data_IF_932357683322
#
_entry.id   IF_932357683322
#
_cell.length_a   1.000
_cell.length_b   1.000
_cell.length_c   1.000
_cell.angle_alpha   90.00
_cell.angle_beta   90.00
_cell.angle_gamma   90.00
#
_symmetry.space_group_name_H-M   'P 1'
#
loop_
_entity.id
_entity.type
_entity.pdbx_description
1 polymer ?
#
# COMPACT_ATOMS: atom_id res chain seq x y z
N UNK A 1 4.12 -5.80 16.72
CA UNK A 1 3.19 -5.55 15.33
C UNK A 1 4.11 -6.16 14.39
N UNK A 2 2.53 -6.62 13.62
CA UNK A 2 3.20 -7.53 12.61
C UNK A 2 3.41 -6.95 11.06
N UNK A 3 3.62 -7.06 10.31
CA UNK A 3 4.01 -6.64 9.21
C UNK A 3 1.88 -5.89 8.55
N UNK A 4 1.40 -6.59 8.36
CA UNK A 4 -0.07 -6.28 8.21
C UNK A 4 -0.66 -5.59 9.21
N UNK A 5 -0.27 -5.44 10.35
CA UNK A 5 -1.03 -4.55 11.72
C UNK A 5 -0.38 -2.90 10.98
N UNK A 6 0.81 -2.79 10.86
CA UNK A 6 1.48 -2.04 10.01
C UNK A 6 0.99 -0.92 9.32
N UNK A 7 0.66 -1.64 7.68
CA UNK A 7 -0.49 -1.38 6.84
C UNK A 7 -1.36 -0.49 7.24
N UNK A 8 -2.12 -1.71 7.85
CA UNK A 8 -3.72 -1.47 7.86
C UNK A 8 -3.60 -0.09 9.38
N UNK A 9 -3.36 0.40 10.42
CA UNK A 9 -2.66 0.92 11.47
C UNK A 9 -2.57 2.52 10.50
N UNK A 10 -0.96 2.72 9.57
CA UNK A 10 -1.15 3.46 8.55
C UNK A 10 -2.44 3.70 7.55
N UNK A 11 -2.90 2.96 6.94
CA UNK A 11 -4.16 3.50 6.19
C UNK A 11 -4.82 3.95 6.98
N UNK A 12 -5.98 3.10 8.01
CA UNK A 12 -6.58 3.90 9.22
C UNK A 12 -6.46 5.15 9.79
N UNK A 13 -4.80 5.74 9.83
CA UNK A 13 -4.36 6.95 10.04
C UNK A 13 -4.68 7.77 9.44
N UNK A 14 -4.23 7.43 7.94
CA UNK A 14 -4.88 7.95 6.72
C UNK A 14 -6.09 8.14 6.52
N UNK A 15 -6.74 7.55 6.20
CA UNK A 15 -8.39 7.38 6.36
C UNK A 15 -9.15 8.26 7.24
N UNK A 16 -8.47 8.69 8.38
CA UNK A 16 -9.24 9.23 9.51
C UNK A 16 -8.96 11.02 9.56
N UNK A 17 -8.17 11.39 8.49
CA UNK A 17 -7.86 12.94 8.04
C UNK A 17 -8.26 13.29 7.17
N UNK A 18 -9.02 12.14 5.92
CA UNK A 18 -9.11 12.07 4.90
C UNK A 18 -10.27 12.08 4.22
N UNK A 19 -10.67 12.26 2.98
CA UNK A 19 -12.45 12.03 2.48
C UNK A 19 -12.78 12.24 3.65
N UNK A 20 -14.27 11.91 3.81
CA UNK A 20 -15.25 12.48 4.97
C UNK A 20 -14.57 13.20 6.07
N UNK A 21 -13.65 12.54 6.25
CA UNK A 21 -13.11 12.65 7.50
C UNK A 21 -11.93 13.96 7.75
N UNK A 22 -11.84 14.70 6.46
CA UNK A 22 -11.19 16.08 6.22
C UNK A 22 -11.76 17.18 7.13
N UNK A 23 -10.71 18.11 7.42
CA UNK A 23 -10.87 18.74 8.40
C UNK A 23 -10.06 20.23 8.36
N UNK A 24 -8.59 20.06 8.51
CA UNK A 24 -8.10 21.08 7.75
C UNK A 24 -6.78 20.29 7.32
N UNK A 25 -5.98 20.99 6.23
CA UNK A 25 -4.46 20.37 5.91
C UNK A 25 -3.57 20.48 7.32
N UNK A 26 -3.30 21.31 8.05
CA UNK A 26 -2.32 21.07 9.43
C UNK A 26 -2.94 19.87 9.64
N UNK A 27 -4.09 18.85 10.07
CA UNK A 27 -3.99 18.18 10.75
C UNK A 27 -4.03 17.07 9.39
N UNK A 28 -4.14 16.72 8.06
CA UNK A 28 -3.55 15.94 7.58
C UNK A 28 -2.24 15.47 7.69
N UNK A 29 -1.68 16.53 7.80
CA UNK A 29 0.31 17.06 7.30
C UNK A 29 0.82 15.96 8.72
N UNK A 30 0.12 16.75 10.28
CA UNK A 30 0.39 15.99 10.96
C UNK A 30 0.01 14.52 11.32
N UNK A 31 -0.45 14.15 10.76
CA UNK A 31 -1.01 13.00 10.49
C UNK A 31 0.03 11.89 9.57
N UNK A 32 0.21 12.29 8.27
CA UNK A 32 1.19 11.87 7.69
C UNK A 32 2.50 11.92 8.33
N UNK A 33 3.13 12.92 9.19
CA UNK A 33 4.13 12.81 9.45
C UNK A 33 4.44 12.06 10.65
N UNK A 34 3.56 12.03 11.98
CA UNK A 34 3.65 11.23 13.04
C UNK A 34 3.08 10.26 12.84
N UNK A 35 1.97 9.74 12.16
CA UNK A 35 1.69 8.18 12.43
C UNK A 35 1.82 7.86 10.47
N UNK A 36 1.15 7.69 9.53
CA UNK A 36 1.12 7.21 8.36
C UNK A 36 2.56 6.62 7.73
N UNK A 37 3.22 8.23 7.13
CA UNK A 37 4.20 7.65 6.54
C UNK A 37 5.40 6.68 7.69
N UNK A 38 6.14 6.99 8.91
CA UNK A 38 6.68 5.80 9.51
C UNK A 38 5.91 4.67 9.70
N UNK A 39 4.44 4.45 10.06
CA UNK A 39 3.75 3.07 10.00
C UNK A 39 4.14 2.19 8.35
N UNK A 40 4.14 3.33 7.56
CA UNK A 40 3.72 2.87 5.98
C UNK A 40 4.90 2.21 5.53
N UNK A 41 6.32 3.15 6.09
CA UNK A 41 7.54 3.34 5.61
C UNK A 41 8.48 1.54 6.25
N UNK A 42 7.76 1.61 7.41
CA UNK A 42 7.77 0.42 8.01
C UNK A 42 7.33 -0.84 7.45
N UNK A 43 6.07 -1.20 7.59
CA UNK A 43 5.66 -1.84 6.30
C UNK A 43 5.98 -2.26 5.51
N UNK A 44 6.85 -1.01 4.32
CA UNK A 44 7.35 -1.00 3.04
C UNK A 44 8.45 -2.20 2.84
N UNK A 45 9.41 -1.76 3.79
CA UNK A 45 10.30 -2.25 4.21
C UNK A 45 10.58 -3.64 4.33
N UNK A 46 9.65 -3.98 4.95
CA UNK A 46 9.40 -5.50 5.76
C UNK A 46 8.97 -5.95 4.56
N UNK A 47 8.02 -5.14 3.50
CA UNK A 47 7.48 -6.12 2.64
C UNK A 47 8.28 -6.51 1.52
N UNK A 48 9.54 -5.60 1.49
CA UNK A 48 10.27 -6.28 0.33
C UNK A 48 11.23 -7.04 0.68
N UNK A 49 11.50 -7.25 1.76
CA UNK A 49 12.03 -8.28 3.12
C UNK A 49 11.83 -10.06 2.44
N UNK A 50 9.91 -10.42 2.38
CA UNK A 50 9.59 -11.24 1.40
C UNK A 50 10.02 -11.84 0.13
N UNK A 51 10.52 -12.62 0.59
CA UNK A 51 10.96 -13.42 -0.95
C UNK A 51 10.34 -14.67 -1.23
N UNK A 52 9.54 -15.00 -1.67
CA UNK A 52 8.40 -16.11 -2.15
C UNK A 52 9.43 -17.28 -3.14
N UNK A 53 8.89 -18.63 -2.52
CA UNK A 53 9.84 -19.44 -3.38
C UNK A 53 9.55 -19.78 -4.98
N UNK A 54 8.45 -19.76 -5.19
CA UNK A 54 8.10 -20.15 -6.66
C UNK A 54 8.44 -18.67 -7.19
N UNK A 55 8.49 -18.77 -8.70
CA UNK A 55 8.33 -17.51 -9.70
C UNK A 55 7.32 -17.13 -9.72
N UNK A 56 6.13 -17.79 -9.94
CA UNK A 56 4.37 -16.99 -9.87
C UNK A 56 4.37 -16.18 -8.71
N UNK A 57 4.90 -17.03 -7.45
CA UNK A 57 4.77 -15.87 -6.75
C UNK A 57 5.76 -14.91 -6.74
N UNK A 58 6.32 -14.79 -7.02
CA UNK A 58 7.45 -13.95 -7.00
C UNK A 58 6.80 -12.65 -7.87
N UNK A 59 6.56 -13.39 -8.81
CA UNK A 59 6.10 -12.23 -9.46
C UNK A 59 4.69 -11.25 -9.59
N UNK A 60 4.04 -11.98 -8.31
CA UNK A 60 2.87 -11.39 -7.74
C UNK A 60 3.02 -10.42 -6.75
N UNK A 61 4.47 -10.91 -5.88
CA UNK A 61 4.86 -9.87 -4.85
C UNK A 61 5.52 -8.87 -5.46
N UNK A 62 6.18 -8.95 -6.06
CA UNK A 62 6.90 -7.41 -7.72
C UNK A 62 5.31 -7.11 -7.47
N UNK A 63 4.52 -6.79 -7.72
CA UNK A 63 3.58 -6.05 -7.64
C UNK A 63 2.61 -5.64 -6.46
N UNK A 64 2.55 -6.22 -5.86
CA UNK A 64 2.31 -5.88 -4.27
C UNK A 64 3.27 -4.71 -3.83
N UNK A 65 5.04 -4.91 -3.90
CA UNK A 65 5.69 -4.12 -3.59
C UNK A 65 5.76 -2.78 -4.56
N UNK A 66 5.24 -3.05 -5.66
CA UNK A 66 5.06 -1.96 -6.80
C UNK A 66 4.22 -0.91 -5.98
N UNK A 67 2.89 -1.53 -6.07
CA UNK A 67 1.81 -0.58 -5.54
C UNK A 67 2.12 -0.20 -4.42
N UNK A 68 2.60 -0.82 -3.34
CA UNK A 68 2.65 -0.04 -2.00
C UNK A 68 3.79 0.74 -2.10
N UNK A 69 4.95 0.98 -2.60
CA UNK A 69 6.16 1.64 -3.49
C UNK A 69 4.82 3.32 -3.58
N UNK A 70 4.37 2.69 -4.78
CA UNK A 70 3.78 4.30 -4.94
C UNK A 70 2.70 4.95 -4.04
N UNK A 71 1.93 3.78 -3.05
CA UNK A 71 1.49 4.47 -2.19
C UNK A 71 2.38 5.39 -0.89
N UNK A 72 3.31 4.30 -0.62
CA UNK A 72 4.54 5.33 0.20
C UNK A 72 4.83 7.49 -0.64
N UNK A 73 5.49 6.37 -1.62
CA UNK A 73 5.29 7.80 -2.29
C UNK A 73 4.60 8.91 -2.84
N UNK A 74 3.09 8.47 -2.73
CA UNK A 74 1.94 9.67 -2.61
C UNK A 74 1.59 10.44 -1.53
N UNK A 75 1.85 9.25 -0.21
CA UNK A 75 2.03 9.99 1.03
C UNK A 75 3.11 10.70 1.07
N UNK A 76 3.69 10.71 0.89
CA UNK A 76 5.55 11.72 1.11
C UNK A 76 5.29 12.71 0.02
N UNK A 77 4.96 12.93 -0.63
CA UNK A 77 4.18 13.73 -1.56
C UNK A 77 3.56 14.76 -1.62
N UNK A 78 2.16 14.07 -0.90
CA UNK A 78 1.36 14.76 -0.05
C UNK A 78 1.52 15.46 1.02
N UNK A 79 2.51 14.94 1.78
CA UNK A 79 3.04 15.46 2.74
C UNK A 79 3.72 17.04 2.59
N UNK A 80 4.69 17.18 1.64
CA UNK A 80 5.63 18.25 0.93
C UNK A 80 4.52 18.83 0.44
N UNK A 81 3.67 18.50 -0.45
CA UNK A 81 2.24 19.54 -1.32
C UNK A 81 1.91 20.35 -0.15
N UNK A 82 1.40 19.84 0.85
CA UNK A 82 0.63 20.52 1.48
C UNK A 82 1.88 21.58 2.86
N UNK A 83 3.13 21.46 3.03
CA UNK A 83 4.66 21.75 3.90
C UNK A 83 4.19 23.26 2.81
N UNK A 84 4.72 22.85 1.36
CA UNK A 84 4.76 23.94 0.46
C UNK A 84 3.63 24.81 0.02
N UNK A 85 2.41 23.92 -0.13
CA UNK A 85 1.32 24.66 -0.65
C UNK A 85 1.05 24.40 -2.10
N UNK A 86 1.48 23.69 -2.54
CA UNK A 86 2.24 23.19 -3.80
C UNK A 86 1.48 22.30 -4.51
N UNK A 87 0.38 22.38 -5.39
CA UNK A 87 -0.77 22.05 -5.90
C UNK A 87 -0.75 21.05 -6.99
N UNK A 88 0.80 20.85 -7.69
CA UNK A 88 1.70 20.49 -8.20
C UNK A 88 1.80 19.03 -8.04
N UNK A 89 2.38 19.16 -6.53
CA UNK A 89 2.46 17.74 -5.82
C UNK A 89 1.29 17.20 -5.18
N UNK A 90 0.35 17.87 -5.00
CA UNK A 90 -0.73 17.42 -4.30
C UNK A 90 -1.59 16.85 -5.28
N UNK A 91 -1.33 17.09 -6.89
CA UNK A 91 -2.12 16.27 -7.98
C UNK A 91 -1.07 14.96 -7.80
N UNK A 92 0.56 15.10 -8.39
CA UNK A 92 1.36 13.68 -8.42
C UNK A 92 0.91 13.00 -6.60
N UNK A 93 0.78 13.41 -5.74
CA UNK A 93 0.41 12.32 -4.88
C UNK A 93 -0.98 11.83 -4.86
N UNK A 94 -1.89 12.44 -5.16
CA UNK A 94 -2.93 11.76 -5.59
C UNK A 94 -3.03 10.52 -6.24
N UNK A 95 -2.39 11.02 -8.08
CA UNK A 95 -2.33 9.86 -8.88
C UNK A 95 -1.62 8.66 -8.44
N UNK A 96 -0.23 8.96 -7.84
CA UNK A 96 0.23 7.80 -6.99
C UNK A 96 -0.19 6.72 -5.78
N UNK A 97 -1.44 7.56 -5.01
CA UNK A 97 -1.65 6.92 -3.88
C UNK A 97 -2.94 5.82 -4.62
N UNK A 98 -3.68 6.70 -6.09
CA UNK A 98 -4.62 6.08 -6.74
C UNK A 98 -3.71 5.08 -7.59
N UNK A 99 -2.82 4.97 -8.36
CA UNK A 99 -2.27 4.17 -8.98
C UNK A 99 -1.46 2.84 -8.17
N UNK A 100 -0.94 3.25 -7.08
CA UNK A 100 -0.08 2.50 -6.12
C UNK A 100 -1.69 0.95 -5.75
N UNK A 101 -2.78 2.07 -5.36
CA UNK A 101 -4.51 1.18 -4.98
C UNK A 101 -4.67 0.18 -6.05
N UNK A 102 -4.78 1.09 -7.39
CA UNK A 102 -5.18 -0.53 -8.36
C UNK A 102 -3.51 -1.24 -8.76
N UNK A 103 -2.85 -1.34 -8.44
CA UNK A 103 -1.94 -2.36 -8.23
C UNK A 103 -2.06 -3.19 -7.36
N UNK A 104 -1.97 -2.83 -5.81
CA UNK A 104 -2.36 -3.52 -4.68
C UNK A 104 -4.07 -4.75 -5.04
N UNK A 105 -4.84 -3.80 -5.33
CA UNK A 105 -6.05 -4.48 -5.71
C UNK A 105 -5.94 -5.81 -7.18
N UNK A 106 -4.74 -5.50 -8.13
CA UNK A 106 -4.54 -6.37 -9.06
C UNK A 106 -3.67 -7.63 -8.22
N UNK A 107 -2.48 -7.24 -7.73
CA UNK A 107 -2.22 -8.07 -6.53
C UNK A 107 -2.89 -8.76 -5.88
N UNK A 108 -3.64 -8.36 -5.39
CA UNK A 108 -4.92 -9.20 -4.59
C UNK A 108 -5.82 -10.11 -5.18
N UNK A 109 -6.73 -9.83 -6.29
CA UNK A 109 -6.78 -10.62 -7.45
C UNK A 109 -5.73 -11.83 -7.91
N UNK A 110 -4.79 -11.61 -8.34
CA UNK A 110 -4.03 -12.62 -8.98
C UNK A 110 -3.73 -13.66 -7.81
N UNK A 111 -3.14 -12.98 -6.54
CA UNK A 111 -2.78 -13.59 -4.90
C UNK A 111 -4.12 -14.68 -4.94
N UNK A 112 -5.27 -14.21 -5.06
CA UNK A 112 -5.70 -15.48 -4.95
C UNK A 112 -6.12 -16.43 -6.16
N UNK A 113 -6.10 -15.65 -7.44
CA UNK A 113 -6.63 -17.19 -8.54
C UNK A 113 -5.00 -18.15 -8.42
N UNK A 114 -3.76 -17.87 -7.88
CA UNK A 114 -2.63 -18.81 -7.22
C UNK A 114 -3.18 -19.84 -6.22
N UNK A 115 -3.95 -19.25 -5.30
CA UNK A 115 -4.07 -19.76 -3.87
C UNK A 115 -5.13 -20.58 -4.30
N UNK A 116 -6.33 -20.72 -5.12
CA UNK A 116 -7.49 -21.33 -5.82
C UNK A 116 -6.83 -22.32 -6.77
N UNK A 117 -6.16 -22.02 -8.35
CA UNK A 117 -5.18 -23.21 -8.74
C UNK A 117 -4.33 -24.43 -7.65
N UNK A 118 -3.57 -23.90 -6.69
CA UNK A 118 -3.34 -24.65 -6.12
C UNK A 118 -3.57 -25.29 -5.01
N UNK A 119 -5.39 -24.64 -4.79
CA UNK A 119 -6.09 -26.28 -4.13
C UNK A 119 -6.97 -26.83 -4.31
N UNK A 120 -7.23 -26.43 -6.33
CA UNK A 120 -7.49 -27.68 -6.62
C UNK A 120 -7.09 -29.00 -7.50
N UNK A 121 -5.74 -28.28 -7.58
CA UNK A 121 -4.39 -29.06 -7.79
C UNK A 121 -4.46 -30.37 -6.77
N UNK A 122 -5.02 -29.74 -5.84
CA UNK A 122 -4.69 -30.67 -4.83
C UNK A 122 -5.32 -31.88 -4.41
N UNK A 123 -6.82 -31.36 -4.54
CA UNK A 123 -7.54 -32.41 -4.77
C UNK A 123 -7.93 -33.15 -6.01
N UNK A 124 -7.37 -32.81 -6.89
CA UNK A 124 -7.26 -33.96 -8.02
C UNK A 124 -5.83 -34.83 -8.44
N UNK A 125 -4.99 -34.74 -6.98
CA UNK A 125 -3.83 -35.57 -7.02
C UNK A 125 -3.91 -37.14 -5.86
N UNK A 126 -5.34 -37.15 -5.63
CA UNK A 126 -5.91 -38.42 -4.92
C UNK A 126 -5.99 -39.41 -5.87
N UNK A 127 -5.32 -40.29 -6.92
CA UNK A 127 -5.92 -41.62 -7.08
C UNK A 127 -4.87 -42.60 -6.84
#
# INVERSE_FOLDING_TARGET
>A
MNISQLEILALKYYGSVTGDHYTTDDRVLSVLKNHTIPLYSRFYALLREISPNTLELKQVHQNYVRGAGEILNGFKAKMIGLEKNDAGLMQLANRQIEEGGKEVGKWRIELYQLITKNKSVKMESKK
#
